data_IF_869079895133
#
_entry.id   IF_869079895133
#
_cell.length_a   1.000
_cell.length_b   1.000
_cell.length_c   1.000
_cell.angle_alpha   90.00
_cell.angle_beta   90.00
_cell.angle_gamma   90.00
#
_symmetry.space_group_name_H-M   'P 1'
#
loop_
_entity.id
_entity.type
_entity.pdbx_description
1 polymer ?
#
# COMPACT_ATOMS: atom_id res chain seq x y z
N UNK A 1 -15.55 4.04 -6.21
CA UNK A 1 -15.57 5.44 -6.83
C UNK A 1 -13.89 5.26 -7.57
N UNK A 2 -13.87 6.48 -8.41
CA UNK A 2 -13.09 6.32 -9.59
C UNK A 2 -12.27 7.12 -8.76
N UNK A 3 -10.06 7.16 -8.81
CA UNK A 3 -9.44 7.75 -7.81
C UNK A 3 -9.61 9.01 -7.87
N UNK A 4 -10.01 9.97 -9.03
CA UNK A 4 -10.07 11.00 -9.23
C UNK A 4 -10.66 11.77 -8.90
N UNK A 5 -12.13 10.91 -8.19
CA UNK A 5 -13.24 11.90 -8.11
C UNK A 5 -13.02 11.72 -6.24
N UNK A 6 -12.06 11.38 -5.83
CA UNK A 6 -11.67 11.18 -4.55
C UNK A 6 -10.37 12.74 -4.01
N UNK A 7 -9.49 12.91 -4.92
CA UNK A 7 -8.34 13.48 -5.13
C UNK A 7 -8.81 14.71 -6.39
N UNK A 8 -9.09 15.86 -5.63
CA UNK A 8 -9.23 17.11 -6.75
C UNK A 8 -8.49 17.62 -7.63
N UNK A 9 -8.09 16.48 -8.60
CA UNK A 9 -7.25 16.58 -9.99
C UNK A 9 -7.51 16.56 -10.66
N UNK A 10 -7.02 17.22 -12.14
CA UNK A 10 -7.25 16.97 -13.52
C UNK A 10 -7.23 15.99 -13.86
N UNK A 11 -7.32 15.79 -15.12
CA UNK A 11 -7.55 14.08 -15.69
C UNK A 11 -5.68 14.16 -16.31
N UNK A 12 -5.07 13.22 -15.73
CA UNK A 12 -3.98 13.16 -16.06
C UNK A 12 -2.84 13.37 -15.16
N UNK A 13 -3.33 14.29 -13.99
CA UNK A 13 -2.65 14.43 -12.66
C UNK A 13 -2.11 13.23 -12.07
N UNK A 14 -3.28 12.05 -12.19
CA UNK A 14 -2.63 10.79 -11.33
C UNK A 14 -3.06 9.78 -12.22
N UNK A 15 -1.31 8.81 -11.89
CA UNK A 15 -1.57 7.61 -12.82
C UNK A 15 -1.71 6.38 -11.34
N UNK A 16 -3.08 5.43 -11.79
CA UNK A 16 -3.12 4.75 -11.33
C UNK A 16 -3.22 3.01 -11.45
N UNK A 17 -2.94 2.10 -10.57
CA UNK A 17 -3.26 0.80 -10.49
C UNK A 17 -3.90 0.27 -9.33
N UNK A 18 -4.16 -0.79 -10.09
CA UNK A 18 -5.33 -1.37 -9.20
C UNK A 18 -5.62 -2.77 -9.19
N UNK A 19 -5.51 -3.30 -7.92
CA UNK A 19 -5.45 -4.95 -8.08
C UNK A 19 -6.58 -5.44 -6.57
N UNK A 20 -6.66 -6.09 -6.83
CA UNK A 20 -7.59 -6.97 -5.32
C UNK A 20 -6.80 -6.85 -4.15
N UNK A 21 -6.84 -6.48 -3.11
CA UNK A 21 -6.33 -5.79 -2.29
C UNK A 21 -5.17 -4.83 -1.78
N UNK A 22 -5.08 -4.27 -3.20
CA UNK A 22 -3.91 -3.42 -2.71
C UNK A 22 -2.67 -3.29 -2.69
N UNK A 23 -2.29 -4.71 -3.67
CA UNK A 23 -0.93 -5.73 -2.97
C UNK A 23 0.56 -4.82 -4.03
N UNK A 24 1.34 -4.73 -3.22
CA UNK A 24 2.41 -3.90 -4.06
C UNK A 24 3.40 -5.59 -4.12
N UNK A 25 3.43 -6.34 -4.30
CA UNK A 25 3.78 -7.98 -4.40
C UNK A 25 5.16 -7.47 -5.42
N UNK A 26 6.56 -7.66 -4.78
CA UNK A 26 7.86 -7.41 -6.15
C UNK A 26 7.94 -8.33 -7.63
N UNK A 27 7.65 -9.65 -7.03
CA UNK A 27 7.55 -10.73 -8.39
C UNK A 27 5.76 -10.17 -8.96
N UNK A 28 5.31 -9.51 -8.57
CA UNK A 28 3.90 -9.37 -10.00
C UNK A 28 4.44 -8.63 -10.73
N UNK A 29 4.82 -9.01 -11.79
CA UNK A 29 5.13 -8.34 -13.37
C UNK A 29 4.32 -7.01 -13.91
N UNK A 30 3.04 -6.83 -13.16
CA UNK A 30 2.19 -5.96 -13.61
C UNK A 30 2.28 -4.94 -12.92
N UNK A 31 2.43 -5.25 -11.65
CA UNK A 31 2.67 -3.77 -10.55
C UNK A 31 4.18 -3.79 -10.55
N UNK A 32 5.03 -4.54 -10.97
CA UNK A 32 6.49 -3.81 -11.25
C UNK A 32 6.59 -2.82 -12.19
N UNK A 33 6.16 -3.30 -13.52
CA UNK A 33 5.80 -2.38 -15.12
C UNK A 33 5.59 -0.85 -14.50
N UNK A 34 4.45 -1.16 -13.47
CA UNK A 34 2.95 0.47 -13.44
C UNK A 34 4.34 0.97 -12.52
N UNK A 35 5.05 0.68 -11.17
CA UNK A 35 5.69 0.97 -10.74
C UNK A 35 7.13 1.99 -11.22
N UNK A 36 7.68 1.47 -12.01
CA UNK A 36 8.53 1.75 -12.57
C UNK A 36 8.59 2.65 -13.83
N UNK A 37 7.61 2.50 -14.87
CA UNK A 37 7.10 3.62 -15.30
C UNK A 37 6.54 5.06 -14.59
N UNK A 38 6.05 5.11 -13.27
CA UNK A 38 5.55 5.90 -12.56
C UNK A 38 6.94 6.94 -11.89
N UNK A 39 7.75 5.76 -11.59
CA UNK A 39 8.96 6.29 -10.82
C UNK A 39 9.86 6.75 -11.39
N UNK A 40 10.26 5.87 -12.79
CA UNK A 40 11.35 6.64 -13.73
C UNK A 40 10.71 7.04 -15.30
N UNK A 41 9.95 6.61 -15.63
CA UNK A 41 9.43 7.83 -16.78
C UNK A 41 8.43 8.68 -16.34
N UNK A 42 7.67 8.76 -15.43
CA UNK A 42 6.36 10.11 -14.95
C UNK A 42 7.39 10.96 -13.67
N UNK A 43 8.34 10.57 -13.67
CA UNK A 43 9.29 11.00 -11.98
C UNK A 43 7.98 11.15 -11.04
N UNK A 44 7.32 10.41 -10.33
CA UNK A 44 5.72 11.30 -9.47
C UNK A 44 6.89 11.68 -8.10
N UNK A 45 5.97 12.28 -7.72
CA UNK A 45 6.32 13.01 -6.52
C UNK A 45 5.63 12.06 -5.26
N UNK A 46 5.01 11.12 -5.69
CA UNK A 46 3.97 10.66 -4.46
C UNK A 46 3.44 9.57 -5.19
N UNK A 47 3.64 8.46 -3.99
CA UNK A 47 2.64 7.13 -4.19
C UNK A 47 2.31 6.70 -2.92
N UNK A 48 0.62 6.50 -3.30
CA UNK A 48 -0.16 6.42 -2.29
C UNK A 48 -0.82 4.81 -2.48
N UNK A 49 -0.79 4.17 -1.55
CA UNK A 49 -1.28 2.65 -1.30
C UNK A 49 -2.75 3.43 -0.43
N UNK A 50 -3.61 3.02 -1.36
CA UNK A 50 -4.89 3.11 -0.90
C UNK A 50 -5.80 1.96 -0.68
N UNK A 51 -6.33 1.25 0.51
CA UNK A 51 -7.18 0.64 0.79
C UNK A 51 -8.09 1.02 1.19
N UNK A 52 -9.84 0.41 1.68
CA UNK A 52 -10.68 0.45 1.64
C UNK A 52 -11.74 -0.03 2.78
N UNK A 53 -12.35 0.42 3.36
CA UNK A 53 -13.10 -0.61 4.59
C UNK A 53 -13.62 -1.21 3.41
N UNK A 54 -14.57 -2.22 4.24
CA UNK A 54 -15.47 -3.80 3.65
C UNK A 54 -14.65 -3.92 2.30
N UNK A 55 -13.65 -4.04 1.77
CA UNK A 55 -12.65 -4.97 0.92
C UNK A 55 -13.04 -6.25 1.10
N UNK A 56 -13.44 -6.70 0.05
CA UNK A 56 -14.05 -7.91 -0.34
C UNK A 56 -12.65 -9.26 -0.10
N UNK A 57 -11.39 -8.36 -0.76
CA UNK A 57 -10.16 -9.16 -0.74
C UNK A 57 -9.75 -9.34 0.42
N UNK A 58 -9.78 -8.00 1.63
CA UNK A 58 -9.17 -8.45 3.09
C UNK A 58 -10.28 -9.22 3.79
N UNK A 59 -11.70 -9.66 3.11
CA UNK A 59 -12.91 -10.32 3.54
C UNK A 59 -12.57 -12.20 3.39
N UNK A 60 -12.03 -12.23 2.19
CA UNK A 60 -11.86 -13.14 1.37
C UNK A 60 -10.54 -13.91 1.93
N UNK A 61 -9.57 -13.35 2.40
CA UNK A 61 -8.10 -13.77 2.93
C UNK A 61 -8.33 -14.09 4.24
N UNK A 62 -9.49 -13.34 5.08
CA UNK A 62 -10.04 -14.28 6.81
C UNK A 62 -10.16 -15.45 6.22
N UNK A 63 -11.20 -15.62 5.47
CA UNK A 63 -12.32 -16.90 5.27
C UNK A 63 -11.42 -18.39 5.15
N UNK A 64 -11.81 -18.97 5.33
CA UNK A 64 -11.11 -20.23 4.87
C UNK A 64 -10.03 -20.53 3.65
N UNK A 65 -9.17 -21.41 3.75
CA UNK A 65 -7.93 -21.55 2.38
C UNK A 65 -8.45 -22.36 1.31
N UNK A 66 -8.41 -21.56 0.63
CA UNK A 66 -8.60 -21.74 -1.01
C UNK A 66 -7.35 -22.36 -1.88
N UNK A 67 -7.88 -23.55 -2.72
CA UNK A 67 -6.42 -23.48 -4.06
C UNK A 67 -6.88 -22.77 -5.33
N UNK A 68 -7.40 -21.78 -5.21
CA UNK A 68 -7.91 -21.74 -6.27
C UNK A 68 -7.02 -19.93 -6.60
N UNK A 69 -6.96 -19.15 -8.08
CA UNK A 69 -6.56 -18.19 -8.18
C UNK A 69 -6.59 -16.57 -7.24
N UNK A 70 -7.30 -16.66 -6.97
CA UNK A 70 -7.63 -15.87 -5.47
C UNK A 70 -6.91 -16.26 -4.36
N UNK A 71 -7.43 -17.71 -3.47
CA UNK A 71 -6.43 -17.82 -2.33
C UNK A 71 -4.81 -17.91 -2.82
N UNK A 72 -4.05 -18.02 -3.80
CA UNK A 72 -2.79 -17.60 -4.39
C UNK A 72 -2.52 -16.32 -4.52
N UNK A 73 -3.35 -15.42 -5.19
CA UNK A 73 -2.98 -14.13 -4.97
C UNK A 73 -3.07 -13.14 -3.87
N UNK A 74 -4.19 -13.55 -2.62
CA UNK A 74 -4.73 -13.70 -1.66
C UNK A 74 -3.72 -14.14 -0.32
N UNK A 75 -2.70 -15.27 -0.64
CA UNK A 75 -1.41 -15.73 0.57
C UNK A 75 -1.06 -14.72 0.87
N UNK A 76 -0.07 -13.58 0.81
CA UNK A 76 0.24 -12.70 1.42
C UNK A 76 -0.56 -11.69 2.42
N UNK A 77 -2.06 -12.04 2.25
CA UNK A 77 -2.77 -10.82 3.38
C UNK A 77 -2.99 -12.66 4.20
N UNK A 78 -3.29 -13.23 4.46
CA UNK A 78 -3.49 -14.42 4.96
C UNK A 78 -2.68 -14.89 5.82
N UNK A 79 -1.56 -14.41 5.23
CA UNK A 79 -0.05 -14.44 6.11
C UNK A 79 0.12 -13.62 7.19
N UNK A 80 -0.36 -12.39 6.38
CA UNK A 80 0.04 -11.10 7.38
C UNK A 80 -1.20 -11.05 8.53
N UNK A 81 -2.66 -12.06 8.50
CA UNK A 81 -3.84 -11.51 9.14
C UNK A 81 -3.34 -12.93 9.98
N UNK A 82 -2.14 -14.19 9.96
CA UNK A 82 -2.03 -14.87 10.87
C UNK A 82 -1.02 -14.71 11.90
N UNK A 83 -0.79 -13.34 11.41
CA UNK A 83 0.58 -12.74 12.01
C UNK A 83 -0.16 -11.45 13.41
N UNK A 84 -1.06 -10.83 12.88
CA UNK A 84 -1.77 -9.93 13.89
C UNK A 84 -3.24 -11.10 14.57
N UNK A 85 -4.19 -11.73 14.22
CA UNK A 85 -5.23 -12.27 14.58
C UNK A 85 -5.36 -12.47 15.89
N UNK A 86 -3.83 -13.08 16.63
CA UNK A 86 -3.70 -13.02 17.98
C UNK A 86 -4.44 -11.96 19.05
N UNK A 87 -4.69 -11.07 18.32
CA UNK A 87 -5.34 -9.80 19.18
C UNK A 87 -6.62 -9.60 18.99
N UNK A 88 -7.90 -9.32 20.34
CA UNK A 88 -8.81 -9.99 20.59
C UNK A 88 -9.56 -8.66 19.35
N UNK A 89 -9.08 -7.54 19.19
CA UNK A 89 -9.71 -6.55 18.07
C UNK A 89 -9.47 -7.09 16.52
N UNK A 90 -8.74 -7.92 16.04
CA UNK A 90 -8.50 -8.07 15.00
C UNK A 90 -10.12 -8.08 14.06
N UNK A 91 -10.61 -7.69 13.06
CA UNK A 91 -11.49 -7.44 12.05
C UNK A 91 -11.02 -7.28 10.84
N UNK A 92 -12.03 -7.08 9.74
CA UNK A 92 -11.46 -6.73 8.13
C UNK A 92 -10.82 -5.55 7.93
N UNK A 93 -11.38 -4.24 9.04
CA UNK A 93 -10.98 -3.31 9.11
C UNK A 93 -9.60 -2.76 9.63
N UNK A 94 -9.63 -3.44 10.69
CA UNK A 94 -7.61 -3.49 11.34
C UNK A 94 -6.89 -4.04 10.50
N UNK A 95 -7.54 -5.36 9.72
CA UNK A 95 -6.39 -5.95 8.74
C UNK A 95 -6.23 -5.42 7.30
N UNK A 96 -7.41 -4.20 6.85
CA UNK A 96 -7.26 -3.50 5.75
C UNK A 96 -5.77 -2.37 5.97
N UNK A 97 -6.09 -2.20 7.19
CA UNK A 97 -5.21 -1.04 7.74
C UNK A 97 -3.84 -1.36 7.17
N UNK A 98 -3.68 -2.56 8.54
CA UNK A 98 -2.68 -3.15 8.27
C UNK A 98 -1.56 -3.95 7.24
N UNK A 99 -2.35 -4.35 6.21
CA UNK A 99 -2.45 -4.54 5.02
C UNK A 99 -2.04 -3.47 4.27
N UNK A 100 -2.51 -2.25 4.14
CA UNK A 100 -1.92 -0.97 3.84
C UNK A 100 -0.52 -0.28 4.03
N UNK A 101 -0.28 -1.13 5.56
CA UNK A 101 1.03 -0.38 6.34
C UNK A 101 2.15 -1.73 5.48
N UNK A 102 1.58 -2.79 5.47
CA UNK A 102 2.73 -3.83 4.80
C UNK A 102 3.22 -3.66 3.84
N UNK A 103 2.00 -2.97 2.78
CA UNK A 103 2.19 -2.79 1.43
C UNK A 103 3.41 -1.18 1.53
N UNK A 104 2.86 -0.27 1.93
CA UNK A 104 3.57 0.82 2.45
C UNK A 104 5.30 0.13 2.77
N UNK A 105 5.56 -0.72 3.80
CA UNK A 105 6.63 -0.96 3.98
C UNK A 105 7.32 -1.74 2.75
N UNK A 106 6.65 -2.41 2.01
CA UNK A 106 7.35 -3.02 1.01
C UNK A 106 8.26 -2.09 0.23
N UNK A 107 6.98 -1.17 -0.54
CA UNK A 107 7.49 -0.67 -1.27
C UNK A 107 8.65 0.32 -0.73
N UNK A 108 8.79 0.32 0.20
CA UNK A 108 9.96 1.39 0.84
C UNK A 108 11.17 0.15 0.78
N UNK A 109 10.93 -0.73 0.69
CA UNK A 109 12.24 -1.86 0.97
C UNK A 109 12.34 -2.34 -0.69
N UNK A 110 11.42 -1.72 -1.98
CA UNK A 110 11.06 -2.15 -3.48
C UNK A 110 12.70 -1.59 -3.87
N UNK A 111 13.82 -2.22 -4.47
CA UNK A 111 14.77 -1.67 -5.51
C UNK A 111 14.81 -0.63 -6.00
N UNK A 112 13.53 -0.69 -6.75
CA UNK A 112 12.69 0.95 -7.45
C UNK A 112 12.88 2.27 -7.22
N UNK A 113 12.46 1.93 -5.56
CA UNK A 113 12.15 2.97 -4.71
C UNK A 113 13.52 3.60 -4.20
N UNK A 114 14.19 2.56 -3.60
CA UNK A 114 15.64 2.34 -3.24
C UNK A 114 16.70 3.01 -4.35
N UNK A 115 16.62 2.92 -5.66
CA UNK A 115 16.93 3.36 -6.19
C UNK A 115 16.49 5.07 -6.54
N UNK A 116 15.50 5.69 -6.53
CA UNK A 116 14.92 6.83 -6.92
C UNK A 116 15.61 7.33 -6.04
N UNK A 117 15.34 7.06 -4.26
CA UNK A 117 15.94 7.70 -3.52
C UNK A 117 17.33 7.95 -3.45
N UNK A 118 18.32 6.56 -3.79
CA UNK A 118 19.63 7.15 -3.89
C UNK A 118 20.19 8.63 -4.74
N UNK A 119 19.24 8.39 -6.02
CA UNK A 119 19.48 9.55 -6.94
C UNK A 119 18.98 10.97 -6.38
N UNK A 120 18.44 10.77 -5.26
CA UNK A 120 17.80 12.13 -4.47
C UNK A 120 16.27 12.93 -5.12
N UNK A 121 15.68 11.57 -5.57
CA UNK A 121 14.44 12.01 -6.24
C UNK A 121 13.41 12.13 -5.05
N UNK A 122 12.64 12.78 -4.87
CA UNK A 122 11.73 14.07 -3.95
C UNK A 122 10.35 12.71 -3.78
N UNK A 123 10.76 11.50 -3.41
CA UNK A 123 9.43 10.77 -3.79
C UNK A 123 9.12 10.20 -2.24
N UNK A 124 7.72 10.52 -2.19
CA UNK A 124 6.99 10.13 -0.65
C UNK A 124 6.11 8.94 -0.68
N UNK A 125 6.35 7.64 0.27
CA UNK A 125 5.32 6.91 0.26
C UNK A 125 4.18 7.63 1.61
N UNK A 126 2.75 7.05 0.46
CA UNK A 126 1.40 7.38 1.48
C UNK A 126 0.83 5.78 1.56
N UNK A 127 0.53 5.82 2.95
CA UNK A 127 -0.55 4.46 3.44
C UNK A 127 -1.85 5.28 3.71
N UNK A 128 -2.65 5.27 3.06
CA UNK A 128 -4.52 5.78 3.40
C UNK A 128 -5.46 4.36 2.82
N UNK A 129 -6.96 4.72 4.42
CA UNK A 129 -7.89 4.22 3.87
C UNK A 129 -8.81 5.25 3.68
N UNK A 130 -9.71 4.66 2.61
CA UNK A 130 -11.10 4.81 2.09
C UNK A 130 -12.43 4.58 3.26
N UNK A 131 -13.12 5.17 3.61
CA UNK A 131 -13.94 5.35 4.86
C UNK A 131 -15.11 5.13 3.50
N UNK A 132 -15.62 4.07 3.42
CA UNK A 132 -17.05 4.40 2.22
C UNK A 132 -18.22 4.64 2.95
N UNK A 133 -18.11 4.56 4.05
CA UNK A 133 -19.08 5.51 4.89
C UNK A 133 -19.53 7.10 4.92
N UNK A 134 -18.33 7.53 4.67
CA UNK A 134 -18.19 9.21 5.22
C UNK A 134 -17.73 10.04 3.63
N UNK A 135 -16.87 8.76 3.15
CA UNK A 135 -16.35 9.34 1.34
C UNK A 135 -14.97 9.94 1.80
N UNK A 136 -14.12 9.53 3.39
CA UNK A 136 -13.36 10.30 3.54
C UNK A 136 -11.90 9.69 3.39
N UNK A 137 -10.90 10.12 3.16
CA UNK A 137 -9.53 8.96 2.80
C UNK A 137 -8.72 9.79 4.29
N UNK A 138 -8.10 8.49 5.20
CA UNK A 138 -7.88 8.96 6.18
C UNK A 138 -6.49 8.05 6.33
N UNK A 139 -5.04 8.81 6.93
CA UNK A 139 -4.03 7.98 6.69
C UNK A 139 -3.94 6.98 7.86
N UNK A 140 -3.16 5.79 7.78
CA UNK A 140 -3.34 4.51 8.36
C UNK A 140 -1.54 4.40 9.15
N UNK A 141 -0.54 5.82 8.62
CA UNK A 141 0.98 5.56 8.80
C UNK A 141 1.18 6.39 8.37
N UNK A 142 2.65 7.14 9.26
CA UNK A 142 3.38 8.62 8.74
C UNK A 142 3.61 7.80 7.58
N UNK A 143 4.27 9.31 6.70
CA UNK A 143 4.31 8.95 5.26
C UNK A 143 6.12 8.45 5.83
N UNK A 144 6.47 8.07 4.18
CA UNK A 144 7.60 7.70 4.35
C UNK A 144 8.46 8.34 3.18
N UNK A 145 9.63 8.56 3.63
CA UNK A 145 10.70 9.19 2.59
C UNK A 145 12.18 9.27 2.98
N UNK A 146 13.03 9.80 2.19
CA UNK A 146 14.18 9.86 2.68
C UNK A 146 14.90 10.90 2.41
N UNK A 147 15.22 11.64 3.44
CA UNK A 147 16.09 13.12 3.58
C UNK A 147 17.38 13.00 2.78
N UNK A 148 17.48 13.69 2.25
CA UNK A 148 19.21 13.68 1.49
C UNK A 148 19.91 13.42 2.33
N UNK A 149 20.06 14.15 3.11
CA UNK A 149 21.44 13.50 4.40
C UNK A 149 21.34 12.08 5.52
N UNK A 150 20.52 11.97 5.57
CA UNK A 150 20.16 10.53 6.39
C UNK A 150 20.82 9.70 6.02
N UNK A 151 21.61 8.98 6.44
CA UNK A 151 22.26 7.54 6.98
C UNK A 151 21.20 6.61 6.95
N UNK A 152 21.38 5.35 6.03
CA UNK A 152 20.09 4.44 6.22
C UNK A 152 18.70 4.31 6.97
N UNK A 153 17.87 4.93 6.86
CA UNK A 153 16.87 4.65 8.25
C UNK A 153 16.87 3.85 8.81
N UNK A 154 16.84 3.36 10.49
CA UNK A 154 16.52 2.47 10.90
C UNK A 154 14.91 2.82 11.07
N UNK A 155 13.87 1.42 10.13
CA UNK A 155 12.63 1.81 10.42
C UNK A 155 11.89 2.31 11.80
N UNK A 156 11.60 3.73 12.22
CA UNK A 156 11.00 3.89 13.08
C UNK A 156 9.21 3.81 12.56
N UNK A 157 8.88 2.82 12.95
CA UNK A 157 7.04 3.30 13.44
C UNK A 157 6.67 3.80 14.24
N UNK A 158 6.57 5.00 13.96
CA UNK A 158 5.39 5.80 14.84
C UNK A 158 4.37 5.37 15.30
N UNK A 159 4.04 4.76 16.65
CA UNK A 159 2.64 4.18 17.18
C UNK A 159 2.62 3.01 17.75
N UNK A 160 3.52 2.75 18.16
CA UNK A 160 4.15 1.42 18.67
C UNK A 160 4.02 2.45 20.76
N UNK A 161 2.99 2.70 21.30
CA UNK A 161 2.53 1.98 22.27
C UNK A 161 2.75 0.63 22.97
#
# INVERSE_FOLDING_TARGET
MPATEIVDLDPGEMFVHRNVANLATPSDPNFAAALEFAVDVLKVEHIIVVGHYGCGGIQAAMAPDRDDAIGLWLAPVRELYQTVCCTPDTNADRLCEHNIRAQVKALAANPLVLRAWARHAALTLHGWVYAIGDGLLQPVCSPVSRHPDEAVPKLRIAGAS
#
